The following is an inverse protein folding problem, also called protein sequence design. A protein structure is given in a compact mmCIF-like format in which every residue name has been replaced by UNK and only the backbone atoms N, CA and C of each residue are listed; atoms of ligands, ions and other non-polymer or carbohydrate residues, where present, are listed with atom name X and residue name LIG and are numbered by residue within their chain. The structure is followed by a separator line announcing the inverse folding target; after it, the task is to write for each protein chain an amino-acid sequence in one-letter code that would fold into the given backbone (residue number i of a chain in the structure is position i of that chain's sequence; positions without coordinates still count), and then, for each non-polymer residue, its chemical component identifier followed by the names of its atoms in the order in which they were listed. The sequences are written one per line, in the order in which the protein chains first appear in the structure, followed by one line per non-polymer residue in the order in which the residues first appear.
data_IF_322066488095
#
_entry.id   IF_322066488095
#
_cell.length_a   1.000
_cell.length_b   1.000
_cell.length_c   1.000
_cell.angle_alpha   90.00
_cell.angle_beta   90.00
_cell.angle_gamma   90.00
#
_symmetry.space_group_name_H-M   'P 1'
#
loop_
_entity.id
_entity.type
_entity.pdbx_description
1 polymer ?
#
# COMPACT_ATOMS: atom_id res chain seq x y z
N UNK A 1 13.12 -17.64 -12.00
CA UNK A 1 12.34 -17.29 -10.57
C UNK A 1 11.72 -15.57 -9.85
N UNK A 2 12.33 -14.59 -11.21
CA UNK A 2 12.30 -13.55 -10.28
C UNK A 2 10.73 -13.91 -11.00
N UNK A 3 10.06 -13.82 -11.93
CA UNK A 3 8.53 -13.42 -11.91
C UNK A 3 7.80 -14.44 -10.81
N UNK A 4 7.88 -15.14 -10.55
CA UNK A 4 7.17 -15.96 -9.17
C UNK A 4 7.99 -15.09 -8.14
N UNK A 5 8.70 -14.56 -7.61
CA UNK A 5 9.31 -13.37 -6.64
C UNK A 5 8.31 -12.34 -7.04
N UNK A 6 8.40 -11.50 -8.03
CA UNK A 6 7.42 -10.60 -8.15
C UNK A 6 6.06 -10.80 -8.11
N UNK A 7 5.38 -11.55 -8.46
CA UNK A 7 3.89 -12.45 -8.24
C UNK A 7 4.04 -12.65 -6.94
N UNK A 8 4.79 -13.14 -6.14
CA UNK A 8 4.58 -13.32 -4.62
C UNK A 8 4.69 -11.54 -3.59
N UNK A 9 5.53 -10.83 -3.98
CA UNK A 9 5.51 -9.65 -3.52
C UNK A 9 4.52 -8.61 -3.99
N UNK A 10 3.97 -9.07 -5.42
CA UNK A 10 2.58 -7.86 -5.48
C UNK A 10 1.04 -8.93 -4.92
N UNK A 11 1.14 -9.99 -4.64
CA UNK A 11 -0.20 -10.60 -3.49
C UNK A 11 0.04 -10.40 -2.36
N UNK A 12 1.27 -10.11 -1.76
CA UNK A 12 1.32 -9.65 -0.10
C UNK A 12 0.79 -8.06 -0.29
N UNK A 13 1.66 -7.35 -1.07
CA UNK A 13 0.66 -5.44 -1.27
C UNK A 13 -0.50 -6.04 -1.29
N UNK A 14 -0.87 -6.75 -2.23
CA UNK A 14 -2.58 -6.78 -2.62
C UNK A 14 -2.99 -7.33 -0.79
N UNK A 15 -2.82 -8.30 -0.78
CA UNK A 15 -2.94 -8.87 0.94
C UNK A 15 -2.95 -7.30 2.23
N UNK A 16 -1.64 -7.00 2.07
CA UNK A 16 -1.82 -5.96 3.02
C UNK A 16 -2.89 -4.72 2.76
N UNK A 17 -3.12 -4.37 1.72
CA UNK A 17 -3.84 -3.32 0.89
C UNK A 17 -5.42 -3.62 1.64
N UNK A 18 -5.64 -4.96 1.27
CA UNK A 18 -7.03 -5.81 1.41
C UNK A 18 -7.47 -5.68 2.93
N UNK A 19 -6.04 -6.00 3.84
CA UNK A 19 -6.30 -6.69 5.24
C UNK A 19 -6.43 -5.29 5.91
N UNK A 20 -5.48 -4.24 5.90
CA UNK A 20 -5.66 -2.72 6.24
C UNK A 20 -6.89 -1.75 5.80
N UNK A 21 -7.66 -2.25 4.22
CA UNK A 21 -8.41 -1.42 3.57
C UNK A 21 -10.00 -1.79 4.81
N UNK A 22 -10.32 -3.62 4.98
CA UNK A 22 -11.04 -3.79 5.48
C UNK A 22 -11.10 -3.93 7.08
N UNK A 23 -9.47 -3.36 7.46
CA UNK A 23 -9.72 -3.28 9.38
C UNK A 23 -10.34 -0.98 9.42
N UNK A 24 -9.56 -0.62 7.92
CA UNK A 24 -10.14 0.73 7.92
C UNK A 24 -11.40 0.91 8.11
N UNK A 25 -12.09 0.04 7.19
CA UNK A 25 -13.40 0.52 6.48
C UNK A 25 -14.40 -0.30 7.31
N UNK A 26 -13.83 -0.83 8.30
CA UNK A 26 -14.92 -1.31 9.57
C UNK A 26 -15.04 -0.80 10.87
N UNK A 27 -13.57 -0.53 11.06
CA UNK A 27 -12.98 -0.75 13.00
C UNK A 27 -12.33 1.13 12.71
N UNK A 28 -12.55 2.06 11.60
CA UNK A 28 -12.32 3.27 12.11
C UNK A 28 -13.30 3.89 13.01
N UNK A 29 -14.15 3.76 13.28
CA UNK A 29 -14.75 4.66 14.73
C UNK A 29 -14.20 4.26 15.99
N UNK A 30 -13.82 3.24 16.52
CA UNK A 30 -13.10 2.89 17.26
C UNK A 30 -11.31 3.80 17.19
N UNK A 31 -10.80 3.09 15.95
CA UNK A 31 -9.44 4.08 15.77
C UNK A 31 -9.21 5.46 15.79
N UNK A 32 -10.55 6.29 15.65
CA UNK A 32 -10.06 7.49 15.37
C UNK A 32 -9.92 7.82 16.81
N UNK A 33 -10.68 7.91 18.09
CA UNK A 33 -10.00 8.70 19.38
C UNK A 33 -8.49 7.64 19.69
N UNK A 34 -8.06 6.89 19.21
CA UNK A 34 -6.77 5.61 19.67
C UNK A 34 -5.99 6.53 18.90
N UNK A 35 -6.02 7.08 17.60
CA UNK A 35 -5.17 7.24 16.64
C UNK A 35 -5.29 9.33 17.07
N UNK A 36 -6.36 9.55 16.90
CA UNK A 36 -6.58 11.15 17.26
C UNK A 36 -6.50 11.66 15.22
N UNK A 37 -6.54 10.64 14.74
CA UNK A 37 -7.46 10.75 12.97
C UNK A 37 -8.16 10.65 12.81
N UNK A 38 -9.12 11.64 12.21
CA UNK A 38 -11.03 11.92 11.63
C UNK A 38 -10.90 10.89 10.93
N UNK A 39 -12.69 10.32 11.25
CA UNK A 39 -13.30 9.37 11.16
C UNK A 39 -13.49 8.99 9.43
N UNK A 40 -13.50 10.32 9.13
CA UNK A 40 -13.77 10.20 7.50
C UNK A 40 -12.36 10.08 7.02
N UNK A 41 -11.33 10.12 7.30
CA UNK A 41 -9.43 10.34 6.78
C UNK A 41 -9.60 8.59 6.96
N UNK A 42 -9.79 7.84 7.79
CA UNK A 42 -9.49 6.29 8.40
C UNK A 42 -10.24 6.06 7.50
N UNK A 43 -11.85 6.06 7.27
CA UNK A 43 -12.68 5.34 6.64
C UNK A 43 -12.12 5.41 5.10
N UNK A 44 -12.33 6.54 4.67
CA UNK A 44 -12.04 7.24 3.40
C UNK A 44 -10.65 6.38 2.67
N UNK A 45 -9.54 6.42 3.87
CA UNK A 45 -8.34 5.49 3.13
C UNK A 45 -8.39 4.04 2.96
N UNK A 46 -9.43 3.75 3.96
CA UNK A 46 -9.60 1.70 3.95
C UNK A 46 -10.67 1.92 2.69
N UNK A 47 -11.84 2.11 2.32
CA UNK A 47 -12.52 2.30 1.41
C UNK A 47 -11.53 2.46 -0.18
N UNK A 48 -10.44 3.37 -0.07
CA UNK A 48 -9.73 3.08 -0.97
C UNK A 48 -8.44 2.47 -1.42
N UNK A 49 -8.43 1.64 0.01
CA UNK A 49 -7.15 0.93 -0.74
C UNK A 49 -7.57 -0.72 -1.01
N UNK A 50 -9.30 -0.89 -0.48
CA UNK A 50 -10.08 -2.17 -1.07
C UNK A 50 -9.72 -2.32 -2.70
N UNK A 51 -10.54 -1.20 -3.73
CA UNK A 51 -10.50 -1.37 -4.76
C UNK A 51 -8.82 -1.11 -5.78
N UNK A 52 -8.03 -0.62 -4.95
CA UNK A 52 -6.12 -0.85 -5.34
C UNK A 52 -5.93 -2.20 -4.85
N UNK A 53 -6.24 -2.93 -3.86
CA UNK A 53 -5.38 -4.28 -3.27
C UNK A 53 -6.50 -5.16 -4.37
N UNK A 54 -7.72 -5.27 -5.00
CA UNK A 54 -8.46 -5.83 -5.70
C UNK A 54 -7.12 -5.57 -7.22
N UNK A 55 -7.17 -4.32 -7.31
CA UNK A 55 -6.36 -4.24 -8.42
C UNK A 55 -4.62 -5.25 -9.02
N UNK A 56 -4.46 -4.88 -7.39
CA UNK A 56 -2.82 -5.41 -7.49
C UNK A 56 -3.07 -6.87 -6.99
N UNK A 57 -3.98 -7.77 -6.88
CA UNK A 57 -4.00 -8.81 -6.62
C UNK A 57 -4.25 -9.66 -8.11
N UNK A 58 -5.36 -8.58 -8.81
CA UNK A 58 -5.65 -9.31 -10.26
C UNK A 58 -4.68 -9.10 -11.19
N UNK A 59 -3.51 -8.21 -10.85
CA UNK A 59 -2.51 -7.76 -11.54
C UNK A 59 -1.64 -9.02 -11.44
N UNK A 60 -1.49 -9.29 -9.88
CA UNK A 60 0.26 -10.37 -9.69
C UNK A 60 -0.31 -11.93 -10.47
N UNK A 61 -2.27 -12.02 -10.26
CA UNK A 61 -2.87 -13.56 -10.55
C UNK A 61 -2.38 -13.37 -12.16
N UNK A 62 -2.23 -12.59 -13.27
CA UNK A 62 -2.25 -12.95 -14.22
C UNK A 62 -0.85 -13.95 -15.01
N UNK A 63 -1.31 -14.26 -16.23
CA UNK A 63 -0.43 -15.58 -16.36
C UNK A 63 1.25 -15.01 -16.76
N UNK A 64 1.16 -13.83 -17.12
CA UNK A 64 1.91 -13.28 -17.69
C UNK A 64 1.94 -11.72 -17.01
N UNK A 65 2.82 -11.56 -16.69
CA UNK A 65 3.32 -10.10 -15.64
C UNK A 65 3.49 -8.85 -16.75
N UNK A 66 2.76 -7.76 -16.51
CA UNK A 66 3.06 -6.54 -17.60
C UNK A 66 3.58 -5.73 -17.07
N UNK A 67 4.87 -4.97 -17.36
CA UNK A 67 5.32 -3.61 -17.07
C UNK A 67 4.71 -2.63 -16.43
N UNK A 68 3.47 -2.00 -17.32
CA UNK A 68 2.48 -0.97 -16.56
C UNK A 68 1.86 -0.85 -16.03
N UNK A 69 0.72 -2.04 -15.36
CA UNK A 69 0.06 -2.15 -14.49
C UNK A 69 1.02 -2.06 -12.94
N UNK A 70 1.85 -2.45 -12.97
CA UNK A 70 3.39 -2.75 -11.60
C UNK A 70 3.70 -1.31 -11.64
N UNK A 71 3.92 -1.02 -12.84
CA UNK A 71 4.66 0.68 -11.95
C UNK A 71 3.43 1.51 -12.21
N UNK A 72 2.04 1.43 -12.05
CA UNK A 72 1.02 2.16 -11.42
C UNK A 72 0.81 1.43 -10.27
N UNK A 73 1.12 0.12 -9.92
CA UNK A 73 1.15 -0.05 -8.58
C UNK A 73 2.51 0.81 -7.82
N UNK A 74 3.29 0.72 -8.05
CA UNK A 74 4.66 1.03 -7.74
C UNK A 74 4.21 3.03 -7.27
N UNK A 75 3.92 3.42 -8.81
CA UNK A 75 3.85 4.86 -8.54
C UNK A 75 2.88 5.33 -7.48
N UNK A 76 1.65 4.70 -7.18
CA UNK A 76 0.39 4.77 -6.12
C UNK A 76 0.96 4.22 -5.20
N UNK A 77 1.80 3.21 -4.84
CA UNK A 77 2.68 2.91 -3.39
C UNK A 77 3.20 4.27 -2.37
N UNK A 78 4.13 4.81 -3.79
CA UNK A 78 5.12 5.97 -3.64
C UNK A 78 4.48 7.31 -3.25
N UNK A 79 2.98 7.58 -3.72
CA UNK A 79 2.38 8.86 -3.44
C UNK A 79 1.66 8.27 -1.99
N UNK A 80 1.23 6.74 -1.63
CA UNK A 80 0.74 6.88 -0.56
C UNK A 80 1.54 6.97 0.45
N UNK A 81 2.39 6.26 0.33
CA UNK A 81 4.48 6.84 1.40
C UNK A 81 4.12 8.02 1.44
N UNK A 82 4.32 8.98 0.68
CA UNK A 82 5.00 9.98 0.67
C UNK A 82 3.52 11.39 1.32
N UNK A 83 2.55 10.70 1.11
CA UNK A 83 1.21 10.99 1.66
C UNK A 83 0.70 10.78 3.34
N UNK A 84 1.40 9.75 3.32
CA UNK A 84 1.35 9.51 5.12
C UNK A 84 2.55 10.07 5.90
N UNK A 85 3.41 10.49 5.30
CA UNK A 85 4.65 11.18 5.83
C UNK A 85 4.21 13.24 6.37
N UNK A 86 3.35 13.55 5.20
CA UNK A 86 2.92 14.66 5.07
C UNK A 86 1.92 14.79 6.07
N UNK A 87 0.82 14.06 6.33
CA UNK A 87 -0.15 13.39 7.18
C UNK A 87 0.31 13.93 8.76
N UNK A 88 1.58 12.63 8.94
CA UNK A 88 2.13 13.05 10.40
C UNK A 88 2.88 14.73 10.66
N UNK A 89 3.35 14.77 9.64
CA UNK A 89 3.98 16.38 9.55
C UNK A 89 3.53 17.80 9.32
N UNK A 90 2.21 17.37 9.19
CA UNK A 90 1.00 18.82 9.19
C UNK A 90 -0.38 18.81 10.04
N UNK A 91 -0.33 17.12 10.91
CA UNK A 91 -1.75 16.91 11.78
C UNK A 91 -1.30 16.92 13.00
N UNK A 92 -1.32 18.12 13.93
CA UNK A 92 -0.56 18.01 15.47
C UNK A 92 -1.22 17.35 16.29
N UNK A 93 -2.68 16.80 15.79
CA UNK A 93 -3.79 16.58 16.77
C UNK A 93 -3.82 14.85 16.71
N UNK A 94 -2.44 14.43 15.70
CA UNK A 94 -2.14 12.66 15.87
C UNK A 94 -1.65 12.54 16.86
N UNK A 95 -2.75 11.39 17.61
CA UNK A 95 -1.44 10.70 18.55
C UNK A 95 0.12 9.77 18.40
N UNK A 96 0.87 9.97 19.32
CA UNK A 96 2.06 9.11 19.18
C UNK A 96 2.05 7.87 18.36
N UNK A 97 0.78 7.38 19.09
CA UNK A 97 0.26 5.98 18.37
C UNK A 97 -0.66 5.79 16.94
N UNK A 98 -1.20 6.87 16.58
CA UNK A 98 -1.47 7.03 15.67
C UNK A 98 -0.57 7.52 14.07
N UNK A 99 0.61 8.45 14.75
CA UNK A 99 2.11 8.36 14.34
C UNK A 99 2.55 7.49 14.29
N UNK A 100 2.67 6.60 14.71
CA UNK A 100 3.43 5.07 14.84
C UNK A 100 2.82 4.55 14.12
N UNK A 101 1.42 4.23 13.66
CA UNK A 101 0.65 3.48 12.75
C UNK A 101 0.78 3.71 12.02
N UNK A 102 1.05 5.18 11.31
CA UNK A 102 0.90 5.45 10.13
C UNK A 102 2.47 5.35 9.41
N UNK A 103 3.53 5.65 10.72
CA UNK A 103 4.47 5.22 9.97
C UNK A 103 4.83 3.80 9.28
N UNK A 104 4.70 3.02 10.25
CA UNK A 104 4.39 1.73 10.44
C UNK A 104 4.35 0.82 8.83
N UNK A 105 2.53 1.34 8.39
CA UNK A 105 2.39 0.76 7.35
C UNK A 105 3.04 1.65 6.36
N UNK A 106 3.41 3.10 6.19
CA UNK A 106 3.92 3.60 5.08
C UNK A 106 5.22 2.74 4.76
N UNK A 107 6.08 3.07 5.86
CA UNK A 107 7.54 2.33 6.00
C UNK A 107 7.54 0.41 4.88
N UNK A 108 6.03 -0.01 5.46
CA UNK A 108 5.85 -1.33 4.98
C UNK A 108 5.26 -1.12 3.50
N UNK A 109 4.96 -0.18 3.13
CA UNK A 109 4.63 0.34 1.51
C UNK A 109 5.62 0.57 0.98
N UNK A 110 6.59 0.91 1.61
CA UNK A 110 7.74 1.81 0.89
C UNK A 110 8.96 0.22 0.66
N UNK A 111 8.89 -0.46 1.50
CA UNK A 111 9.99 -1.19 1.09
C UNK A 111 9.24 -2.66 0.51
N UNK A 112 7.54 -2.87 0.09
CA UNK A 112 7.24 -3.13 -0.72
C UNK A 112 7.26 -3.05 -2.17
N UNK A 113 7.27 -1.69 -2.52
CA UNK A 113 7.52 -0.46 -3.75
C UNK A 113 9.08 -0.97 -4.04
N UNK A 114 9.86 -0.70 -3.27
CA UNK A 114 11.43 -1.20 -3.64
C UNK A 114 11.24 -2.77 -4.00
N UNK A 115 10.93 -3.72 -3.89
CA UNK A 115 11.00 -4.94 -4.20
C UNK A 115 10.23 -5.13 -5.11
N UNK A 116 8.95 -4.39 -5.12
CA UNK A 116 8.41 -4.77 -6.55
C UNK A 116 9.23 -3.62 -7.71
N UNK A 117 10.21 -2.38 -7.51
CA UNK A 117 10.82 -2.27 -8.24
C UNK A 117 11.98 -2.68 -8.92
N UNK A 118 12.49 -3.40 -7.83
CA UNK A 118 13.76 -4.46 -7.89
C UNK A 118 13.25 -6.53 -9.03
N UNK A 119 11.71 -6.42 -8.50
CA UNK A 119 11.80 -7.01 -9.64
C UNK A 119 11.05 -6.92 -11.14
N UNK A 120 10.56 -5.57 -10.82
CA UNK A 120 10.24 -5.22 -12.62
C UNK A 120 11.16 -4.79 -13.35
N UNK A 121 11.88 -4.21 -12.64
CA UNK A 121 13.33 -3.95 -13.54
C UNK A 121 14.48 -5.42 -14.16
N UNK A 122 14.84 -6.51 -12.94
CA UNK A 122 15.15 -7.65 -13.24
C UNK A 122 14.04 -8.34 -14.73
N UNK A 123 12.85 -7.67 -14.78
CA UNK A 123 12.44 -8.72 -15.74
C UNK A 123 12.35 -7.82 -17.06
N UNK A 124 12.49 -7.03 -16.97
CA UNK A 124 12.86 -5.89 -18.48
C UNK A 124 14.10 -5.82 -18.59
N UNK A 125 14.93 -6.13 -18.20
CA UNK A 125 16.74 -6.66 -18.21
C UNK A 125 16.54 -7.75 -18.98
N UNK A 126 16.03 -9.07 -18.47
CA UNK A 126 15.71 -10.44 -18.84
C UNK A 126 15.00 -10.78 -19.88
N UNK A 127 14.69 -9.60 -20.83
CA UNK A 127 13.69 -9.86 -22.05
C UNK A 127 14.66 -8.55 -23.28
N UNK A 128 15.65 -7.50 -22.69
CA UNK A 128 16.33 -7.27 -23.23
C UNK A 128 17.78 -8.28 -24.28
#
# INVERSE_FOLDING_TARGET
MTDLFLKRILLLDAASCLGMGALLAIVAGPLTGLFGIDLAILRGAGLLLLPIGLFIGWTALRPVLRPLPIWLVIAGNLLWTAESFVLIASNAGITGLGQAFVAAQALMVAALTLLETAGVLKIAAAKA
#
